data_IF_140633231806
#
_entry.id   IF_140633231806
#
_cell.length_a   1.000
_cell.length_b   1.000
_cell.length_c   1.000
_cell.angle_alpha   90.00
_cell.angle_beta   90.00
_cell.angle_gamma   90.00
#
_symmetry.space_group_name_H-M   'P 1'
#
loop_
_entity.id
_entity.type
_entity.pdbx_description
1 polymer ?
#
# COMPACT_ATOMS: atom_id res chain seq x y z
N UNK A 1 9.20 14.61 -13.32
CA UNK A 1 9.08 14.03 -13.42
C UNK A 1 8.39 14.05 -13.50
N UNK A 2 8.01 14.03 -14.01
CA UNK A 2 6.90 13.50 -13.15
C UNK A 2 5.95 13.53 -13.09
N UNK A 3 6.51 12.84 -13.27
CA UNK A 3 5.24 12.29 -13.23
C UNK A 3 4.83 12.17 -12.75
N UNK A 4 3.99 12.35 -12.42
CA UNK A 4 3.56 12.09 -12.17
C UNK A 4 2.58 11.75 -12.30
N UNK A 5 2.43 11.55 -12.97
CA UNK A 5 1.47 11.48 -12.92
C UNK A 5 1.08 11.25 -13.21
N UNK A 6 0.97 10.09 -13.57
CA UNK A 6 0.95 9.69 -13.68
C UNK A 6 -0.33 8.97 -13.28
N UNK A 7 -0.46 9.46 -12.92
CA UNK A 7 -0.69 8.68 -12.32
C UNK A 7 -2.06 8.57 -12.19
N UNK A 8 -2.33 8.94 -12.34
CA UNK A 8 -3.04 8.42 -11.91
C UNK A 8 -4.74 8.45 -12.74
N UNK A 9 -4.66 7.71 -13.45
CA UNK A 9 -5.81 7.17 -14.14
C UNK A 9 -7.32 7.15 -13.59
N UNK A 10 -6.64 6.33 -12.50
CA UNK A 10 -7.85 5.83 -11.82
C UNK A 10 -8.32 6.92 -10.87
N UNK A 11 -7.57 7.78 -10.20
CA UNK A 11 -7.57 8.60 -9.47
C UNK A 11 -8.77 10.15 -10.11
N UNK A 12 -8.89 9.53 -11.65
CA UNK A 12 -9.28 10.41 -12.28
C UNK A 12 -11.29 10.23 -12.42
N UNK A 13 -11.58 9.26 -11.89
CA UNK A 13 -12.63 8.42 -12.02
C UNK A 13 -12.96 8.72 -11.12
N UNK A 14 -12.67 9.49 -9.64
CA UNK A 14 -13.66 10.30 -8.92
C UNK A 14 -14.24 9.17 -7.65
N UNK A 15 -13.66 7.75 -8.03
CA UNK A 15 -14.38 6.81 -6.64
C UNK A 15 -13.13 6.54 -6.10
N UNK A 16 -12.25 7.66 -5.49
CA UNK A 16 -11.12 7.40 -4.71
C UNK A 16 -9.72 7.32 -4.99
N UNK A 17 -8.93 6.25 -4.48
CA UNK A 17 -7.66 6.06 -4.42
C UNK A 17 -7.65 4.85 -5.16
N UNK A 18 -6.78 4.67 -5.82
CA UNK A 18 -6.00 3.07 -6.76
C UNK A 18 -5.47 2.43 -5.61
N UNK A 19 -6.68 1.65 -5.21
CA UNK A 19 -5.61 0.67 -4.64
C UNK A 19 -5.44 -0.85 -4.89
N UNK A 20 -3.53 -1.11 -4.43
CA UNK A 20 -2.88 -1.93 -5.21
C UNK A 20 -2.92 -2.92 -4.29
N UNK A 21 -2.74 -4.35 -4.86
CA UNK A 21 -2.44 -5.44 -3.85
C UNK A 21 -0.99 -6.51 -4.27
N UNK A 22 -0.39 -6.84 -3.69
CA UNK A 22 0.74 -7.52 -3.76
C UNK A 22 0.45 -8.43 -4.97
N UNK A 23 0.55 -9.04 -5.98
CA UNK A 23 0.95 -10.21 -6.62
C UNK A 23 0.81 -11.30 -5.79
N UNK A 24 1.91 -11.56 -5.19
CA UNK A 24 2.02 -12.84 -4.16
C UNK A 24 0.55 -12.82 -3.23
N UNK A 25 -0.33 -11.87 -3.02
CA UNK A 25 -1.65 -12.13 -2.24
C UNK A 25 -2.43 -13.08 -3.14
N UNK A 26 -2.20 -12.76 -4.74
CA UNK A 26 -3.75 -13.88 -4.43
C UNK A 26 -3.43 -15.49 -4.37
N UNK A 27 -2.63 -16.14 -4.25
CA UNK A 27 -2.47 -17.20 -3.99
C UNK A 27 -3.11 -17.66 -2.23
N UNK A 28 -3.21 -16.63 -1.58
CA UNK A 28 -4.21 -16.79 -0.35
C UNK A 28 -5.37 -16.11 -0.38
N UNK A 29 -5.46 -15.13 -0.92
CA UNK A 29 -6.82 -14.44 -0.95
C UNK A 29 -6.59 -13.52 0.21
N UNK A 30 -5.35 -13.24 1.27
CA UNK A 30 -5.02 -12.44 2.23
C UNK A 30 -4.18 -11.64 1.77
N UNK A 31 -4.23 -10.10 1.78
CA UNK A 31 -3.68 -8.88 1.06
C UNK A 31 -3.86 -7.54 1.67
N UNK A 32 -2.81 -7.39 2.12
CA UNK A 32 -2.87 -5.77 2.37
C UNK A 32 -2.95 -4.46 0.70
N UNK A 33 -3.39 -3.58 0.73
CA UNK A 33 -3.73 -2.57 -0.54
C UNK A 33 -2.93 -1.86 0.06
N UNK A 34 -2.31 -0.77 -0.98
CA UNK A 34 -1.95 0.26 -0.76
C UNK A 34 -2.11 1.18 -1.88
N UNK A 35 -2.34 2.67 -1.31
CA UNK A 35 -2.95 3.68 -2.34
C UNK A 35 -2.44 4.85 -2.04
N UNK A 36 -2.02 5.75 -2.78
CA UNK A 36 -2.05 7.23 -3.13
C UNK A 36 -2.71 7.62 -2.68
N UNK A 37 -3.18 8.36 -1.28
CA UNK A 37 -3.92 9.10 -0.72
C UNK A 37 -3.84 10.56 -1.43
N UNK A 38 -4.72 11.75 -0.85
CA UNK A 38 -4.70 12.79 -1.12
C UNK A 38 -3.97 13.42 0.32
N UNK A 39 -2.94 14.55 -0.59
CA UNK A 39 -2.18 15.05 0.09
C UNK A 39 -0.47 14.08 0.03
N UNK A 40 -0.37 13.53 -0.50
CA UNK A 40 1.24 12.54 -0.47
C UNK A 40 0.97 11.79 0.19
N UNK A 41 0.28 11.42 1.25
CA UNK A 41 0.31 9.95 1.64
C UNK A 41 0.01 9.08 1.58
N UNK A 42 0.44 8.12 1.86
CA UNK A 42 0.22 6.47 1.73
C UNK A 42 -0.21 5.77 2.67
N UNK A 43 -1.60 5.15 1.99
CA UNK A 43 -2.43 4.64 2.42
C UNK A 43 -2.20 2.72 2.55
N UNK A 44 -2.27 2.45 3.80
CA UNK A 44 -2.55 1.12 3.63
C UNK A 44 -3.74 0.13 4.29
N UNK A 45 -4.39 -0.29 3.88
CA UNK A 45 -5.25 -1.37 4.24
C UNK A 45 -5.34 -2.97 4.39
N UNK A 46 -6.32 -3.34 4.98
CA UNK A 46 -6.72 -4.79 5.05
C UNK A 46 -7.92 -5.12 3.98
N UNK A 47 -7.49 -5.65 2.92
CA UNK A 47 -8.12 -6.03 2.24
C UNK A 47 -9.49 -6.94 2.22
N UNK A 48 -9.02 -7.88 3.37
CA UNK A 48 -10.63 -8.56 3.83
C UNK A 48 -11.31 -7.29 4.44
N UNK A 49 -11.04 -6.07 4.90
CA UNK A 49 -12.12 -5.45 5.46
C UNK A 49 -11.66 -3.97 4.84
N UNK A 50 -12.19 -3.39 3.96
CA UNK A 50 -11.72 -2.57 2.91
C UNK A 50 -12.36 -1.51 3.28
N UNK A 51 -13.88 -1.57 4.63
CA UNK A 51 -14.25 -0.02 4.79
C UNK A 51 -13.81 -0.04 6.00
N UNK A 52 -13.04 -0.76 6.75
CA UNK A 52 -12.32 -0.68 8.37
C UNK A 52 -11.05 0.25 7.85
N UNK A 53 -10.27 0.45 9.14
CA UNK A 53 -9.51 1.39 9.13
C UNK A 53 -8.43 1.45 7.68
N UNK A 54 -8.11 2.66 7.40
CA UNK A 54 -6.76 2.99 6.71
C UNK A 54 -5.66 3.59 7.38
N UNK A 55 -4.33 3.30 6.91
CA UNK A 55 -3.20 4.19 8.14
C UNK A 55 -2.64 4.48 6.97
N UNK A 56 -2.15 6.13 7.37
CA UNK A 56 -1.41 6.58 6.54
C UNK A 56 -0.04 7.07 7.11
N UNK A 57 0.50 7.22 6.19
CA UNK A 57 2.56 6.89 6.22
C UNK A 57 2.44 8.32 5.34
N UNK A 58 3.57 9.04 5.95
CA UNK A 58 4.58 9.99 4.98
C UNK A 58 4.97 8.85 3.69
N UNK A 59 5.44 9.84 2.99
CA UNK A 59 6.47 9.03 1.38
C UNK A 59 7.55 8.92 2.56
N UNK A 60 8.15 9.44 3.18
CA UNK A 60 9.26 8.78 3.60
C UNK A 60 9.37 7.71 5.06
N UNK A 61 8.28 8.11 5.84
CA UNK A 61 8.08 6.82 6.56
C UNK A 61 7.73 5.55 5.64
N UNK A 62 7.38 5.23 4.60
CA UNK A 62 6.74 4.37 3.82
C UNK A 62 7.94 3.84 2.50
N UNK A 63 9.32 4.63 2.75
CA UNK A 63 10.25 4.81 1.92
C UNK A 63 10.77 3.26 3.48
N UNK A 64 11.15 4.31 4.66
CA UNK A 64 11.82 3.56 5.87
C UNK A 64 11.47 2.35 5.93
N UNK A 65 10.29 1.85 5.54
CA UNK A 65 9.17 0.83 5.76
C UNK A 65 9.96 -0.42 4.59
N UNK A 66 10.00 0.00 3.44
CA UNK A 66 10.13 -0.56 2.07
C UNK A 66 11.77 -0.79 2.64
N UNK A 67 12.58 -0.37 2.67
CA UNK A 67 13.82 -0.52 2.80
C UNK A 67 13.96 -1.52 3.80
N UNK A 68 13.49 -1.25 4.95
CA UNK A 68 13.79 -2.35 6.13
C UNK A 68 12.84 -3.89 5.89
N UNK A 69 12.14 -3.60 5.30
CA UNK A 69 11.36 -5.10 4.21
C UNK A 69 12.21 -5.67 3.54
N UNK A 70 12.80 -4.88 2.48
CA UNK A 70 13.90 -5.11 1.81
C UNK A 70 14.69 -5.80 2.39
N UNK A 71 15.33 -5.82 3.56
CA UNK A 71 16.86 -6.00 4.44
C UNK A 71 16.13 -7.52 5.24
N UNK A 72 14.98 -7.10 4.93
CA UNK A 72 14.35 -8.46 5.89
C UNK A 72 14.12 -8.35 7.16
N UNK A 73 14.07 -6.99 7.42
CA UNK A 73 13.90 -7.05 8.96
C UNK A 73 12.38 -7.47 9.67
N UNK A 74 11.82 -7.37 9.17
CA UNK A 74 10.46 -7.44 9.23
C UNK A 74 10.34 -9.47 8.98
N UNK A 75 11.11 -9.79 8.71
CA UNK A 75 10.59 -11.72 7.62
C UNK A 75 9.88 -12.60 9.16
N UNK A 76 10.84 -11.91 10.48
CA UNK A 76 10.54 -12.61 11.37
C UNK A 76 9.06 -12.96 11.66
N UNK A 77 8.03 -11.80 11.24
CA UNK A 77 6.85 -11.77 11.84
C UNK A 77 6.39 -12.48 10.82
N UNK A 78 6.49 -12.83 9.48
CA UNK A 78 5.89 -13.30 8.69
C UNK A 78 6.18 -14.92 8.74
N UNK A 79 7.26 -16.06 9.24
CA UNK A 79 7.84 -16.81 9.88
C UNK A 79 7.01 -17.37 10.92
N UNK A 80 6.42 -16.76 11.79
CA UNK A 80 6.29 -17.17 12.94
C UNK A 80 5.18 -18.39 13.06
N UNK A 81 4.34 -18.44 11.81
CA UNK A 81 3.39 -19.11 11.47
C UNK A 81 4.05 -20.92 12.13
#
# INVERSE_FOLDING_TARGET
MTSPTLDSPADRSGSGPAWVKSTLSYAFGNCVEVASLPGGQIGVRNSRDPHGAVLSFTPDEWVAFLGGARLGEFDRFASAG
#
